data_IF_282739870520
#
_entry.id   IF_282739870520
#
_cell.length_a   1.000
_cell.length_b   1.000
_cell.length_c   1.000
_cell.angle_alpha   90.00
_cell.angle_beta   90.00
_cell.angle_gamma   90.00
#
_symmetry.space_group_name_H-M   'P 1'
#
loop_
_entity.id
_entity.type
_entity.pdbx_description
1 polymer ?
#
# COMPACT_ATOMS: atom_id res chain seq x y z
N UNK A 1 4.94 15.79 2.21
CA UNK A 1 3.44 15.86 3.22
C UNK A 1 2.30 16.02 2.58
N UNK A 2 1.95 15.83 1.83
CA UNK A 2 0.39 16.01 1.46
C UNK A 2 -0.65 14.17 1.53
N UNK A 3 0.30 13.29 1.70
CA UNK A 3 -0.01 11.58 2.09
C UNK A 3 -0.42 11.51 3.08
N UNK A 4 0.27 12.14 4.49
CA UNK A 4 0.18 12.11 5.37
C UNK A 4 -1.11 12.05 6.25
N UNK A 5 -2.03 12.90 5.51
CA UNK A 5 -3.26 13.83 6.53
C UNK A 5 -4.79 13.00 5.74
N UNK A 6 -4.26 12.63 4.26
CA UNK A 6 -5.62 11.63 3.75
C UNK A 6 -5.64 10.20 4.54
N UNK A 7 -4.00 9.34 4.74
CA UNK A 7 -4.29 8.13 5.10
C UNK A 7 -4.92 7.97 6.28
N UNK A 8 -4.80 8.84 7.58
CA UNK A 8 -5.60 8.61 9.20
C UNK A 8 -6.58 9.06 8.87
N UNK A 9 -7.39 9.90 7.69
CA UNK A 9 -8.69 10.44 7.30
C UNK A 9 -9.16 8.57 6.96
N UNK A 10 -8.86 7.75 6.58
CA UNK A 10 -9.57 6.75 6.24
C UNK A 10 -9.56 5.28 7.51
N UNK A 11 -8.97 5.63 8.09
CA UNK A 11 -8.73 4.90 9.55
C UNK A 11 -9.77 5.38 10.28
N UNK A 12 -10.05 6.49 10.55
CA UNK A 12 -11.04 7.30 12.02
C UNK A 12 -12.87 7.16 11.24
N UNK A 13 -12.58 7.12 10.37
CA UNK A 13 -14.41 7.20 9.62
C UNK A 13 -15.06 5.69 9.87
N UNK A 14 -16.21 5.42 10.58
CA UNK A 14 -16.67 4.32 9.98
C UNK A 14 -17.05 4.38 8.52
N UNK A 15 -16.71 3.05 7.76
CA UNK A 15 -16.83 2.96 6.59
C UNK A 15 -18.13 3.80 6.24
N UNK A 16 -18.04 4.38 5.19
CA UNK A 16 -19.38 4.93 4.24
C UNK A 16 -19.82 3.35 3.57
N UNK A 17 -21.43 3.97 3.53
CA UNK A 17 -22.02 2.52 3.18
C UNK A 17 -22.06 2.17 1.68
N UNK A 18 -21.36 0.75 1.62
CA UNK A 18 -21.08 -0.02 0.73
C UNK A 18 -20.87 0.98 -1.08
N UNK A 19 -19.89 1.81 -1.01
CA UNK A 19 -19.38 1.58 -2.25
C UNK A 19 -18.85 0.71 -2.91
N UNK A 20 -19.28 0.67 -3.87
CA UNK A 20 -18.57 -0.29 -5.26
C UNK A 20 -17.30 -0.44 -5.27
N UNK A 21 -16.05 -0.30 -5.21
CA UNK A 21 -14.96 -0.86 -5.20
C UNK A 21 -14.34 -0.47 -6.49
N UNK A 22 -15.29 -0.60 -7.73
CA UNK A 22 -14.78 0.26 -8.59
C UNK A 22 -15.46 1.57 -8.54
N UNK A 23 -15.90 2.35 -8.24
CA UNK A 23 -16.70 3.18 -7.71
C UNK A 23 -15.68 4.40 -7.12
N UNK A 24 -15.32 3.37 -5.81
CA UNK A 24 -14.01 3.90 -4.79
C UNK A 24 -12.87 4.54 -5.71
N UNK A 25 -12.49 3.37 -6.59
CA UNK A 25 -10.88 3.40 -7.66
C UNK A 25 -11.19 4.78 -8.42
N UNK A 26 -12.36 4.89 -8.99
CA UNK A 26 -12.83 6.14 -9.94
C UNK A 26 -12.42 7.15 -8.99
N UNK A 27 -12.81 7.44 -8.04
CA UNK A 27 -12.53 8.53 -6.98
C UNK A 27 -10.88 8.96 -7.04
N UNK A 28 -10.34 7.75 -6.27
CA UNK A 28 -9.17 7.69 -5.92
C UNK A 28 -8.20 8.15 -6.95
N UNK A 29 -8.59 7.40 -8.38
CA UNK A 29 -8.34 7.97 -9.91
C UNK A 29 -8.26 9.68 -10.10
N UNK A 30 -9.68 9.82 -9.83
CA UNK A 30 -10.18 11.64 -10.13
C UNK A 30 -9.16 12.13 -9.56
N UNK A 31 -9.52 11.51 -8.06
CA UNK A 31 -8.23 12.58 -7.09
C UNK A 31 -6.86 12.81 -7.63
N UNK A 32 -6.09 11.55 -7.56
CA UNK A 32 -5.16 12.07 -8.18
C UNK A 32 -4.81 13.04 -9.90
N UNK A 33 -6.04 12.99 -10.85
CA UNK A 33 -5.83 14.24 -11.84
C UNK A 33 -5.85 15.45 -11.05
N UNK A 34 -7.13 15.82 -10.01
CA UNK A 34 -7.24 16.86 -9.48
C UNK A 34 -5.59 17.47 -8.57
N UNK A 35 -5.30 16.47 -8.02
CA UNK A 35 -4.23 17.00 -6.86
C UNK A 35 -2.93 17.21 -7.67
N UNK A 36 -2.27 15.61 -8.06
CA UNK A 36 -1.14 15.46 -8.51
C UNK A 36 -0.98 16.67 -9.98
N UNK A 37 -1.59 17.08 -10.97
CA UNK A 37 -1.47 17.17 -11.94
C UNK A 37 -0.90 19.03 -11.54
N UNK A 38 -1.44 19.59 -10.71
CA UNK A 38 -0.67 20.69 -10.30
C UNK A 38 0.60 20.60 -9.33
N UNK A 39 0.60 19.64 -8.67
CA UNK A 39 1.81 19.26 -7.49
C UNK A 39 2.93 18.64 -8.38
N UNK A 40 2.79 18.36 -9.93
CA UNK A 40 3.98 18.04 -10.56
C UNK A 40 4.34 18.34 -11.64
N UNK A 41 3.49 19.85 -11.97
CA UNK A 41 3.77 20.73 -12.73
C UNK A 41 5.44 21.32 -12.17
N UNK A 42 6.21 21.35 -13.41
CA UNK A 42 7.69 21.69 -13.18
C UNK A 42 8.50 20.63 -12.76
N UNK A 43 8.19 19.19 -12.24
CA UNK A 43 8.98 17.65 -11.69
C UNK A 43 9.67 17.57 -12.87
N UNK A 44 11.08 17.40 -12.81
CA UNK A 44 11.97 16.38 -13.69
C UNK A 44 11.28 14.75 -13.73
N UNK A 45 10.64 14.35 -12.59
CA UNK A 45 10.38 12.72 -12.11
C UNK A 45 9.27 12.66 -11.10
N UNK A 46 8.89 12.14 -11.49
CA UNK A 46 7.41 11.39 -10.35
C UNK A 46 7.56 10.17 -9.77
N UNK A 47 7.84 9.71 -8.27
CA UNK A 47 7.84 8.53 -7.85
C UNK A 47 6.68 8.42 -7.53
N UNK A 48 5.90 6.94 -7.90
CA UNK A 48 4.55 6.68 -7.14
C UNK A 48 4.20 5.20 -6.52
N UNK A 49 3.78 5.26 -5.39
CA UNK A 49 3.09 4.11 -4.48
C UNK A 49 1.98 4.37 -4.16
N UNK A 50 1.99 3.41 -3.81
CA UNK A 50 0.43 3.12 -3.01
C UNK A 50 -0.38 1.88 -3.70
N UNK A 51 -1.63 2.21 -3.59
CA UNK A 51 -2.91 1.24 -4.40
C UNK A 51 -3.25 1.40 -5.35
N UNK A 52 -3.01 0.47 -6.41
CA UNK A 52 -3.42 0.23 -7.53
C UNK A 52 -4.06 0.78 -8.56
N UNK A 53 -5.64 1.91 -7.92
CA UNK A 53 -6.15 2.71 -8.68
C UNK A 53 -5.28 3.81 -8.19
N UNK A 54 -5.03 4.32 -6.83
CA UNK A 54 -4.61 5.60 -6.89
C UNK A 54 -2.55 5.97 -7.98
N UNK A 55 -1.84 4.96 -7.88
CA UNK A 55 -0.47 4.67 -8.33
C UNK A 55 -1.75 4.88 -10.29
N UNK A 56 -2.08 4.71 -10.67
CA UNK A 56 -2.65 4.44 -12.33
C UNK A 56 -2.66 5.58 -12.72
N UNK A 57 -3.93 6.40 -11.61
CA UNK A 57 -3.87 7.48 -11.94
C UNK A 57 -2.56 8.84 -12.22
N UNK A 58 -1.98 8.78 -10.61
CA UNK A 58 -0.74 9.79 -10.54
C UNK A 58 0.21 9.45 -11.97
N UNK A 59 0.00 8.00 -12.41
CA UNK A 59 1.15 7.56 -13.32
C UNK A 59 0.82 7.85 -14.80
N UNK A 60 -0.72 7.81 -14.65
CA UNK A 60 -1.33 8.55 -15.98
C UNK A 60 -1.21 10.21 -15.77
N UNK A 61 -0.75 11.43 -15.56
CA UNK A 61 -0.79 12.71 -14.84
C UNK A 61 0.54 12.74 -15.28
N UNK A 62 1.30 11.94 -14.77
CA UNK A 62 2.63 11.26 -15.35
C UNK A 62 2.70 11.96 -17.00
N UNK A 63 2.70 10.64 -17.73
CA UNK A 63 2.53 10.72 -18.60
C UNK A 63 1.87 11.66 -19.69
N UNK A 64 0.48 12.29 -19.09
CA UNK A 64 -0.14 13.45 -19.48
C UNK A 64 0.84 15.02 -19.37
N UNK A 65 1.78 14.62 -18.56
CA UNK A 65 3.16 15.86 -18.71
C UNK A 65 3.96 15.44 -19.21
N UNK A 66 4.73 14.51 -19.60
CA UNK A 66 5.69 14.09 -20.20
C UNK A 66 7.20 13.75 -19.61
N UNK A 67 6.37 13.21 -17.69
CA UNK A 67 7.39 13.39 -16.73
C UNK A 67 7.98 12.09 -16.50
N UNK A 68 9.00 11.99 -16.72
CA UNK A 68 9.79 10.27 -16.41
C UNK A 68 8.83 10.10 -15.23
N UNK A 69 8.81 9.02 -14.80
CA UNK A 69 7.95 7.67 -13.91
C UNK A 69 8.13 7.31 -13.28
N UNK A 70 8.63 6.09 -12.06
CA UNK A 70 9.04 5.02 -11.56
C UNK A 70 7.62 4.72 -10.60
N UNK A 71 7.65 3.53 -10.85
CA UNK A 71 6.61 2.91 -9.70
C UNK A 71 7.32 2.02 -8.86
N UNK A 72 6.31 2.26 -7.12
CA UNK A 72 7.45 1.56 -6.26
C UNK A 72 6.62 0.80 -5.57
N UNK A 73 6.73 -0.51 -4.92
CA UNK A 73 5.90 -1.00 -4.48
C UNK A 73 7.02 -1.25 -3.09
N UNK A 74 6.24 -1.16 -1.42
CA UNK A 74 7.11 -1.88 -0.29
C UNK A 74 6.95 -3.58 -0.15
N UNK A 75 6.32 -4.06 -1.25
CA UNK A 75 6.26 -5.33 -0.97
C UNK A 75 6.89 -6.11 -2.21
N UNK A 76 7.25 -7.03 -2.68
CA UNK A 76 7.75 -7.62 -3.71
C UNK A 76 6.07 -8.56 -4.18
N UNK A 77 4.71 -9.13 -3.39
CA UNK A 77 3.92 -9.60 -3.88
C UNK A 77 3.17 -8.87 -4.35
N UNK A 78 3.06 -7.61 -4.89
CA UNK A 78 2.26 -6.87 -6.08
C UNK A 78 3.06 -7.15 -7.48
N UNK A 79 4.12 -7.52 -7.65
CA UNK A 79 4.68 -8.23 -8.42
C UNK A 79 5.03 -9.47 -8.99
N UNK A 80 4.46 -9.37 -10.06
CA UNK A 80 4.43 -11.02 -10.74
C UNK A 80 5.38 -11.62 -10.67
N UNK A 81 5.25 -12.88 -10.56
CA UNK A 81 6.26 -14.26 -9.95
C UNK A 81 5.67 -15.34 -10.57
N UNK A 82 6.79 -16.62 -10.47
CA UNK A 82 6.56 -18.02 -11.11
C UNK A 82 6.60 -18.83 -9.87
N UNK A 83 6.69 -18.28 -8.80
CA UNK A 83 7.15 -19.37 -7.91
C UNK A 83 6.01 -18.91 -6.61
N UNK A 84 5.53 -17.75 -6.65
CA UNK A 84 4.34 -17.15 -5.96
C UNK A 84 3.21 -16.91 -6.54
N UNK A 85 1.87 -17.42 -6.00
CA UNK A 85 0.54 -16.94 -5.93
C UNK A 85 0.24 -15.43 -6.27
N UNK A 86 -0.72 -14.20 -6.19
CA UNK A 86 -0.99 -12.85 -6.17
C UNK A 86 -1.82 -12.80 -5.04
N UNK A 87 -1.88 -11.79 -4.79
CA UNK A 87 -2.68 -11.45 -3.06
C UNK A 87 -3.93 -11.97 -3.58
N UNK A 88 -5.45 -12.29 -3.43
CA UNK A 88 -6.82 -12.46 -3.62
C UNK A 88 -6.91 -11.32 -2.99
N UNK A 89 -8.05 -10.90 -3.47
CA UNK A 89 -9.00 -9.70 -3.92
C UNK A 89 -10.11 -9.94 -3.01
N UNK A 90 -10.78 -9.64 -1.97
CA UNK A 90 -12.28 -9.60 -1.38
C UNK A 90 -13.12 -10.17 -2.26
N UNK A 91 -14.20 -10.69 -2.21
CA UNK A 91 -14.68 -11.22 -2.93
C UNK A 91 -14.48 -11.13 -4.62
N UNK A 92 -13.12 -11.71 -4.52
CA UNK A 92 -12.40 -12.01 -5.86
C UNK A 92 -11.76 -13.21 -5.86
N UNK A 93 -11.50 -14.22 -4.90
CA UNK A 93 -10.72 -15.23 -4.44
C UNK A 93 -10.27 -15.71 -5.55
N UNK A 94 -8.53 -16.79 -5.43
CA UNK A 94 -8.33 -17.38 -6.54
C UNK A 94 -9.44 -18.26 -6.92
N UNK A 95 -9.08 -19.03 -8.20
CA UNK A 95 -9.74 -19.98 -8.57
C UNK A 95 -8.85 -21.13 -7.64
N UNK A 96 -10.27 -21.99 -7.46
CA UNK A 96 -9.60 -23.31 -6.52
C UNK A 96 -8.65 -24.38 -7.56
N UNK A 97 -8.10 -25.15 -6.79
CA UNK A 97 -6.78 -26.11 -7.23
C UNK A 97 -6.28 -25.69 -8.57
N UNK A 98 -6.17 -24.34 -8.48
CA UNK A 98 -5.07 -24.00 -9.49
C UNK A 98 -4.13 -23.58 -8.95
N UNK A 99 -2.70 -24.30 -8.85
CA UNK A 99 -1.59 -23.87 -8.38
C UNK A 99 -0.76 -23.24 -9.26
N UNK A 100 -0.61 -23.38 -10.83
CA UNK A 100 0.40 -22.83 -11.55
C UNK A 100 0.49 -21.27 -11.66
N UNK A 101 1.34 -20.60 -10.87
CA UNK A 101 1.57 -19.01 -11.00
C UNK A 101 1.16 -18.13 -12.15
N UNK A 102 1.61 -19.02 -12.98
CA UNK A 102 1.49 -18.14 -15.00
C UNK A 102 -0.19 -17.85 -14.28
N UNK A 103 -1.07 -19.23 -14.55
CA UNK A 103 -2.44 -18.67 -14.84
C UNK A 103 -2.80 -18.06 -13.42
N UNK A 104 -2.57 -18.32 -12.34
CA UNK A 104 -2.74 -16.65 -11.29
C UNK A 104 -3.24 -15.36 -11.59
N UNK A 105 -1.41 -15.28 -11.97
CA UNK A 105 -1.07 -13.66 -12.06
C UNK A 105 -1.86 -13.50 -13.33
N UNK A 106 -2.30 -14.45 -14.22
CA UNK A 106 -3.13 -14.39 -15.69
C UNK A 106 -4.53 -13.58 -15.13
N UNK A 107 -5.21 -14.69 -14.22
CA UNK A 107 -6.10 -14.13 -13.58
C UNK A 107 -6.24 -12.68 -12.62
N UNK A 108 -5.32 -12.43 -11.66
CA UNK A 108 -4.92 -11.27 -11.30
C UNK A 108 -4.97 -10.38 -12.06
N UNK A 109 -4.33 -10.23 -13.27
CA UNK A 109 -4.16 -9.11 -14.28
C UNK A 109 -5.67 -8.96 -14.97
N UNK A 110 -6.54 -9.93 -15.09
CA UNK A 110 -8.07 -9.50 -15.60
C UNK A 110 -8.63 -9.62 -14.60
N UNK A 111 -8.91 -9.95 -13.30
CA UNK A 111 -9.48 -9.19 -11.82
C UNK A 111 -9.11 -7.59 -11.72
N UNK A 112 -7.98 -7.54 -12.05
CA UNK A 112 -7.46 -5.59 -11.63
C UNK A 112 -7.91 -5.17 -12.85
N UNK A 113 -8.22 -5.30 -14.02
CA UNK A 113 -8.89 -4.76 -15.39
C UNK A 113 -10.38 -4.76 -15.01
N UNK A 114 -10.87 -5.91 -14.74
CA UNK A 114 -12.77 -6.31 -14.46
C UNK A 114 -12.73 -5.03 -13.32
N UNK A 115 -12.03 -5.32 -12.18
CA UNK A 115 -12.07 -3.91 -10.91
C UNK A 115 -11.93 -2.40 -11.29
N UNK A 116 -10.91 -2.30 -12.42
CA UNK A 116 -10.35 -0.64 -12.06
C UNK A 116 -10.06 -0.03 -13.26
N UNK A 117 -10.09 -1.12 -14.49
CA UNK A 117 -9.96 -0.76 -15.97
C UNK A 117 -10.98 0.31 -16.40
N UNK A 118 -12.33 -0.03 -16.44
CA UNK A 118 -13.09 1.34 -17.24
C UNK A 118 -13.14 2.42 -16.82
N UNK A 119 -13.22 2.59 -15.06
CA UNK A 119 -12.66 3.72 -14.20
C UNK A 119 -11.21 4.58 -14.51
N UNK A 120 -10.31 3.99 -14.94
CA UNK A 120 -9.00 4.17 -15.19
C UNK A 120 -9.28 4.94 -16.56
N UNK A 121 -9.98 3.83 -17.56
CA UNK A 121 -9.89 4.65 -18.97
C UNK A 121 -10.80 5.65 -19.16
N UNK A 122 -12.17 6.03 -18.36
CA UNK A 122 -12.71 7.03 -18.65
C UNK A 122 -12.17 8.04 -18.25
N UNK A 123 -11.31 8.25 -16.75
CA UNK A 123 -10.28 9.25 -16.65
C UNK A 123 -9.78 9.87 -17.73
N UNK A 124 -8.43 8.57 -18.27
CA UNK A 124 -7.74 8.41 -19.24
C UNK A 124 -8.13 9.57 -20.44
N UNK A 125 -8.85 9.16 -21.00
CA UNK A 125 -9.50 9.18 -21.98
C UNK A 125 -10.55 11.04 -21.67
N UNK A 126 -10.85 11.37 -20.82
CA UNK A 126 -11.80 12.50 -20.61
C UNK A 126 -10.32 13.63 -20.19
N UNK A 127 -9.44 13.31 -19.76
CA UNK A 127 -7.58 14.04 -19.70
C UNK A 127 -6.59 14.12 -20.87
N UNK A 128 -7.51 13.39 -22.41
CA UNK A 128 -6.97 13.47 -23.35
C UNK A 128 -5.54 12.26 -23.61
N UNK A 129 -5.44 11.32 -22.73
CA UNK A 129 -4.93 10.16 -22.62
C UNK A 129 -5.44 8.84 -23.42
N UNK A 130 -4.28 8.19 -23.95
CA UNK A 130 -5.01 6.94 -24.77
C UNK A 130 -5.75 6.00 -23.75
N UNK A 131 -6.38 4.81 -24.27
CA UNK A 131 -6.77 3.84 -22.55
C UNK A 131 -5.31 2.98 -22.71
N UNK A 132 -5.84 1.98 -21.73
CA UNK A 132 -5.03 0.87 -21.35
C UNK A 132 -5.13 -0.13 -20.84
N UNK A 133 -4.74 -1.38 -22.26
CA UNK A 133 -5.50 -2.46 -21.73
C UNK A 133 -4.85 -3.35 -20.47
N UNK A 134 -4.06 -3.28 -20.20
CA UNK A 134 -3.45 -4.02 -18.60
C UNK A 134 -3.21 -3.30 -17.54
N UNK A 135 -4.03 -2.81 -16.37
CA UNK A 135 -4.13 -1.55 -15.65
C UNK A 135 -2.70 -2.45 -14.60
N UNK A 136 -2.25 -3.33 -14.55
CA UNK A 136 -1.28 -3.95 -13.22
C UNK A 136 0.03 -3.76 -13.97
N UNK A 137 -0.25 -4.27 -15.55
CA UNK A 137 1.30 -4.05 -16.61
C UNK A 137 1.78 -2.53 -16.97
N UNK A 138 1.06 -1.74 -16.20
CA UNK A 138 1.07 -0.07 -16.71
C UNK A 138 1.50 0.27 -15.39
N UNK A 139 0.99 -0.19 -14.10
CA UNK A 139 1.22 0.36 -13.02
C UNK A 139 3.03 -0.29 -12.41
N UNK A 140 2.49 -1.34 -12.84
CA UNK A 140 3.97 -1.94 -12.76
C UNK A 140 5.12 -1.61 -13.13
N UNK A 141 4.97 -1.45 -14.30
CA UNK A 141 5.71 -0.86 -15.72
C UNK A 141 6.89 -1.56 -15.80
N UNK A 142 7.83 -1.40 -16.58
CA UNK A 142 9.11 -2.36 -17.38
C UNK A 142 10.04 -2.60 -16.06
N UNK A 143 10.43 -1.59 -15.56
CA UNK A 143 11.15 -2.04 -14.26
C UNK A 143 10.89 -0.94 -13.02
N UNK A 144 10.03 -2.11 -12.27
CA UNK A 144 9.96 -1.56 -10.67
C UNK A 144 10.91 -1.18 -9.86
N UNK A 145 10.52 -0.33 -9.26
CA UNK A 145 11.84 -0.37 -8.01
C UNK A 145 10.29 -1.26 -6.49
N UNK A 146 11.71 -2.03 -5.90
CA UNK A 146 10.84 -2.42 -4.85
C UNK A 146 11.92 -1.95 -3.71
N UNK A 147 10.58 -1.21 -2.83
CA UNK A 147 11.68 -0.59 -1.76
C UNK A 147 11.63 -1.89 -0.83
N UNK A 148 12.21 -2.89 -0.57
CA UNK A 148 12.13 -3.88 0.26
C UNK A 148 13.98 -4.42 0.92
N UNK A 149 14.29 -4.45 2.26
CA UNK A 149 15.66 -4.77 2.28
C UNK A 149 16.06 -6.44 1.88
N UNK A 150 16.68 -6.34 0.72
CA UNK A 150 17.54 -7.92 0.10
C UNK A 150 17.68 -8.77 1.20
N UNK A 151 17.98 -8.86 2.19
CA UNK A 151 18.00 -9.78 3.30
C UNK A 151 17.01 -9.99 3.99
N UNK A 152 15.56 -9.37 3.92
CA UNK A 152 14.38 -9.56 4.27
C UNK A 152 13.87 -10.33 3.36
N UNK A 153 13.70 -10.11 2.23
CA UNK A 153 13.11 -9.77 1.02
C UNK A 153 13.30 -10.48 -0.39
N UNK A 154 14.31 -11.30 -0.53
CA UNK A 154 14.95 -11.36 -1.65
C UNK A 154 14.30 -11.92 -2.77
N UNK A 155 14.48 -10.40 -4.07
CA UNK A 155 13.40 -10.85 -4.79
C UNK A 155 13.16 -11.82 -5.73
N UNK A 156 12.04 -12.22 -6.01
CA UNK A 156 11.87 -13.20 -7.28
C UNK A 156 10.21 -12.74 -7.86
N UNK A 157 10.90 -11.95 -9.01
CA UNK A 157 9.88 -11.73 -10.12
C UNK A 157 10.04 -11.94 -11.56
N UNK A 158 9.14 -11.74 -12.41
CA UNK A 158 9.47 -12.08 -13.91
C UNK A 158 9.57 -11.07 -14.50
N UNK A 159 9.83 -9.82 -13.72
CA UNK A 159 9.96 -8.61 -14.12
C UNK A 159 11.52 -8.14 -13.88
N UNK A 160 12.12 -7.61 -14.52
CA UNK A 160 13.60 -6.41 -14.37
C UNK A 160 13.44 -5.56 -12.70
N UNK A 161 13.60 -6.04 -11.60
CA UNK A 161 13.06 -5.32 -10.18
C UNK A 161 14.17 -4.58 -10.20
N UNK A 162 14.47 -3.25 -9.77
CA UNK A 162 15.48 -2.62 -9.01
C UNK A 162 15.03 -2.58 -7.72
N UNK A 163 16.04 -3.76 -6.55
CA UNK A 163 15.59 -3.72 -5.41
C UNK A 163 16.47 -2.63 -4.85
N UNK A 164 16.18 -1.62 -3.99
CA UNK A 164 16.22 -0.37 -3.87
C UNK A 164 17.22 -0.67 -2.07
N UNK A 165 16.57 -1.68 -1.37
CA UNK A 165 16.26 -1.09 -0.30
C UNK A 165 15.30 -0.79 0.30
N UNK A 166 15.24 -0.78 2.08
CA UNK A 166 14.06 -0.15 2.23
C UNK A 166 14.07 1.26 2.75
N UNK A 167 13.04 1.74 2.48
CA UNK A 167 13.36 3.22 2.32
C UNK A 167 12.96 3.94 3.68
N UNK A 168 13.60 4.01 4.71
CA UNK A 168 14.09 4.27 5.58
C UNK A 168 14.58 5.74 6.44
N UNK A 169 13.73 7.00 6.62
CA UNK A 169 14.07 7.96 7.21
C UNK A 169 14.98 8.05 8.86
N UNK A 170 16.11 8.32 9.32
CA UNK A 170 16.50 8.22 10.04
C UNK A 170 15.29 9.01 11.37
N UNK A 171 15.31 8.30 12.07
CA UNK A 171 14.11 9.06 13.26
C UNK A 171 15.20 9.92 14.47
N UNK A 172 15.80 10.96 14.56
CA UNK A 172 16.37 11.72 15.72
C UNK A 172 15.42 12.49 16.83
N UNK A 173 13.55 12.10 16.51
CA UNK A 173 12.77 12.83 17.47
C UNK A 173 13.30 12.14 18.81
N UNK A 174 13.59 13.09 19.63
CA UNK A 174 13.35 12.49 21.12
C UNK A 174 12.48 11.54 22.01
N UNK A 175 12.76 10.69 22.73
CA UNK A 175 11.46 10.05 23.34
C UNK A 175 10.94 10.95 23.75
N UNK A 176 9.56 11.13 24.61
CA UNK A 176 9.22 11.43 26.09
C UNK A 176 9.38 11.05 27.28
N UNK A 177 9.71 12.09 27.88
CA UNK A 177 10.51 11.80 29.42
C UNK A 177 9.07 10.66 30.07
N UNK A 178 8.03 10.65 30.02
CA UNK A 178 7.25 9.65 30.63
C UNK A 178 7.52 8.23 29.99
N UNK A 179 8.08 8.12 28.63
CA UNK A 179 8.61 6.80 28.12
C UNK A 179 9.77 6.48 28.32
N UNK A 180 10.81 7.29 28.80
CA UNK A 180 11.73 7.13 29.37
C UNK A 180 12.40 6.93 30.65
N UNK A 181 11.13 7.45 31.38
CA UNK A 181 10.95 7.29 33.01
C UNK A 181 9.88 5.57 32.91
N UNK A 182 9.45 5.26 31.90
CA UNK A 182 8.34 3.71 32.76
C UNK A 182 9.89 2.78 31.77
N UNK A 183 11.07 3.06 30.80
CA UNK A 183 11.59 2.63 30.33
C UNK A 183 12.95 2.28 31.72
N UNK A 184 13.15 3.17 31.56
CA UNK A 184 13.96 2.97 33.17
C UNK A 184 13.65 2.34 34.32
N UNK A 185 12.84 2.21 34.28
CA UNK A 185 11.96 1.62 35.78
C UNK A 185 11.58 0.22 36.04
N UNK A 186 11.86 -0.10 34.87
CA UNK A 186 11.62 -1.61 34.85
C UNK A 186 12.31 -2.29 34.05
N UNK A 187 12.48 -3.66 33.94
CA UNK A 187 12.87 -5.06 32.92
C UNK A 187 12.80 -4.54 31.49
N UNK A 188 12.97 -4.55 30.58
CA UNK A 188 12.80 -4.29 29.30
C UNK A 188 11.42 -4.64 28.61
N UNK A 189 10.16 -3.62 28.16
CA UNK A 189 9.33 -4.32 28.12
C UNK A 189 8.69 -4.79 26.73
N UNK A 190 8.07 -4.95 26.64
CA UNK A 190 7.11 -5.55 24.91
C UNK A 190 6.67 -4.10 24.71
N UNK A 191 6.95 -4.06 23.31
CA UNK A 191 6.16 -3.13 22.48
C UNK A 191 5.19 -4.21 21.58
N UNK A 192 3.86 -3.34 21.72
CA UNK A 192 2.81 -3.89 21.16
C UNK A 192 1.68 -2.81 20.35
N UNK A 193 2.01 -3.13 18.72
CA UNK A 193 0.92 -1.84 17.86
C UNK A 193 1.38 -3.06 16.73
N UNK A 194 -0.29 -2.53 16.11
CA UNK A 194 -0.97 -3.13 15.10
C UNK A 194 -0.87 -2.12 13.92
N UNK A 195 -0.10 -0.48 14.01
CA UNK A 195 0.20 -0.14 13.07
C UNK A 195 -0.89 0.55 12.49
N UNK A 196 -2.05 1.25 11.22
CA UNK A 196 -2.55 1.45 10.63
C UNK A 196 -4.01 0.56 10.40
N UNK A 197 -3.50 -1.20 10.75
CA UNK A 197 -5.02 -1.64 10.98
C UNK A 197 -5.91 -1.40 11.55
N UNK A 198 -6.88 -1.40 10.80
CA UNK A 198 -8.40 -1.17 11.54
C UNK A 198 -8.81 -2.62 12.19
N UNK A 199 -8.15 -2.31 13.59
CA UNK A 199 -8.90 -3.74 14.66
C UNK A 199 -10.67 -3.47 15.37
N UNK A 200 -11.06 -3.06 14.05
CA UNK A 200 -12.59 -2.79 14.94
C UNK A 200 -13.54 -3.84 15.32
N UNK A 201 -13.16 -4.87 14.45
CA UNK A 201 -13.70 -6.24 15.15
C UNK A 201 -12.80 -6.70 16.35
N UNK A 202 -12.21 -6.54 16.91
CA UNK A 202 -11.02 -7.33 17.79
C UNK A 202 -11.13 -6.62 18.92
N UNK A 203 -12.15 -6.26 19.72
CA UNK A 203 -12.83 -5.50 20.82
C UNK A 203 -11.91 -6.32 21.88
N UNK A 204 -11.08 -6.79 22.42
CA UNK A 204 -10.53 -7.14 23.49
C UNK A 204 -9.04 -7.29 23.31
N UNK A 205 -8.18 -7.10 21.77
CA UNK A 205 -6.91 -7.40 21.65
C UNK A 205 -5.71 -6.56 22.65
N UNK A 206 -6.51 -5.07 22.99
CA UNK A 206 -5.20 -5.35 24.07
C UNK A 206 -5.53 -5.81 25.37
N UNK A 207 -6.72 -5.76 25.79
CA UNK A 207 -6.51 -7.30 27.30
C UNK A 207 -6.19 -8.54 26.70
N UNK A 208 -5.93 -9.11 25.69
CA UNK A 208 -5.07 -10.48 25.54
C UNK A 208 -4.21 -10.12 25.77
N UNK A 209 -3.38 -8.97 24.77
CA UNK A 209 -1.67 -8.67 24.96
C UNK A 209 -0.72 -8.29 25.95
N UNK A 210 -2.35 -7.38 26.96
CA UNK A 210 -1.44 -7.48 28.20
C UNK A 210 -1.85 -8.71 29.07
N UNK A 211 -2.42 -9.42 29.37
CA UNK A 211 -2.38 -10.92 30.11
C UNK A 211 -1.32 -11.93 29.56
N UNK A 212 -1.08 -11.67 27.77
CA UNK A 212 -0.52 -12.71 27.25
C UNK A 212 1.36 -12.03 28.14
N UNK A 213 1.25 -10.48 27.95
CA UNK A 213 2.43 -9.83 28.62
C UNK A 213 3.25 -10.19 30.02
N UNK A 214 1.70 -10.08 30.83
CA UNK A 214 1.86 -10.38 31.95
C UNK A 214 2.21 -11.89 32.51
N UNK A 215 1.69 -12.80 31.59
CA UNK A 215 1.72 -14.29 32.06
C UNK A 215 3.37 -14.85 31.64
N UNK A 216 3.78 -13.43 30.84
CA UNK A 216 5.21 -13.75 30.25
C UNK A 216 6.61 -13.33 31.57
N UNK A 217 6.13 -12.23 32.86
CA UNK A 217 6.38 -11.51 33.50
C UNK A 217 6.92 -10.06 32.73
N UNK A 218 6.48 -10.29 31.57
CA UNK A 218 6.70 -8.36 30.74
C UNK A 218 5.79 -7.27 31.19
N UNK A 219 6.51 -6.40 31.30
CA UNK A 219 5.87 -4.76 31.52
C UNK A 219 5.28 -4.71 29.72
N UNK A 220 4.24 -3.92 29.36
CA UNK A 220 3.52 -3.27 28.02
C UNK A 220 3.43 -1.99 27.91
N UNK A 221 4.19 -1.56 27.12
CA UNK A 221 4.17 -0.13 26.61
C UNK A 221 3.21 -0.28 25.38
N UNK A 222 1.82 1.00 25.40
CA UNK A 222 0.90 0.58 24.66
C UNK A 222 0.50 2.38 24.43
N UNK A 223 1.27 2.65 23.75
CA UNK A 223 1.22 4.28 22.82
C UNK A 223 -0.07 4.69 22.79
N UNK A 224 -0.69 3.82 22.23
CA UNK A 224 -1.95 4.13 21.10
C UNK A 224 -3.65 3.50 21.43
N UNK A 225 -4.09 2.83 22.50
CA UNK A 225 -4.97 2.42 22.40
C UNK A 225 -5.93 3.02 23.94
N UNK A 226 -5.73 4.34 24.69
CA UNK A 226 -6.53 5.18 25.65
C UNK A 226 -7.34 6.05 24.78
N UNK A 227 -7.80 6.03 23.56
CA UNK A 227 -8.45 6.91 23.01
C UNK A 227 -10.04 6.43 22.24
#
# INVERSE_FOLDING_TARGET
>A
MLLSTYGRALTKAAMPRVESRPQRAAELIATQFDVVLGAAAGCDVVVVTGMLPAAAGALSVAEKLGIRSVSVTFQQLTVPSLDRPPLAYPGRPLPDGVTDSRVLWEFDAESNNTMFGEALNTNRVANGLPPVDDIRDYVVGAEPWVATAPVLDPLNTVVEAVQTGAWILLDERPWSDELIAFLDAAEPPVYVGFGSMPMHESTDVAQVAIEAAGGAGASLDSQEWLG
#
